data_IF_702267678680
#
_entry.id   IF_702267678680
#
_cell.length_a   1.000
_cell.length_b   1.000
_cell.length_c   1.000
_cell.angle_alpha   90.00
_cell.angle_beta   90.00
_cell.angle_gamma   90.00
#
_symmetry.space_group_name_H-M   'P 1'
#
loop_
_entity.id
_entity.type
_entity.pdbx_description
1 polymer ?
#
# COMPACT_ATOMS: atom_id res chain seq x y z
N UNK A 1 19.71 -37.37 40.43
CA UNK A 1 20.10 -36.51 40.11
C UNK A 1 19.39 -36.62 39.08
N UNK A 2 18.38 -35.30 38.74
CA UNK A 2 17.55 -35.49 37.24
C UNK A 2 18.16 -34.25 36.58
N UNK A 3 18.72 -34.91 35.79
CA UNK A 3 18.76 -34.02 34.25
C UNK A 3 17.70 -33.56 33.21
N UNK A 4 18.24 -32.16 33.31
CA UNK A 4 17.21 -30.88 33.08
C UNK A 4 17.74 -31.05 31.77
N UNK A 5 17.14 -31.64 30.42
CA UNK A 5 17.45 -30.79 28.58
C UNK A 5 17.16 -29.50 28.75
N UNK A 6 17.41 -28.84 28.46
CA UNK A 6 17.38 -27.61 27.97
C UNK A 6 17.00 -27.30 26.31
N UNK A 7 15.59 -27.37 26.08
CA UNK A 7 15.21 -27.11 24.67
C UNK A 7 15.58 -26.02 23.86
N UNK A 8 16.59 -25.64 23.15
CA UNK A 8 17.26 -24.77 22.53
C UNK A 8 16.20 -24.12 21.16
N UNK A 9 15.14 -23.02 21.90
CA UNK A 9 14.27 -22.77 20.92
C UNK A 9 15.00 -21.38 19.90
N UNK A 10 15.49 -22.25 18.47
CA UNK A 10 15.89 -21.70 17.66
C UNK A 10 14.74 -20.55 17.44
N UNK A 11 15.17 -18.98 17.92
CA UNK A 11 14.42 -18.22 17.35
C UNK A 11 14.68 -17.79 16.05
N UNK A 12 14.30 -17.94 14.88
CA UNK A 12 14.49 -17.21 13.47
C UNK A 12 13.99 -15.87 13.48
N UNK A 13 15.36 -15.41 14.13
CA UNK A 13 15.22 -13.63 13.35
C UNK A 13 14.75 -13.31 11.79
N UNK A 14 13.27 -13.05 12.34
CA UNK A 14 12.64 -12.14 10.92
C UNK A 14 13.96 -10.92 11.09
N UNK A 15 15.11 -10.81 10.01
CA UNK A 15 15.40 -9.82 9.38
C UNK A 15 14.55 -8.82 9.23
N UNK A 16 13.96 -7.67 10.07
CA UNK A 16 13.30 -6.40 9.49
C UNK A 16 14.43 -5.52 8.84
N UNK A 17 14.15 -5.58 7.49
CA UNK A 17 15.15 -4.79 6.36
C UNK A 17 14.86 -3.65 6.97
N UNK A 18 15.71 -2.74 7.74
CA UNK A 18 15.75 -2.01 8.30
C UNK A 18 15.68 -0.24 7.59
N UNK A 19 14.32 -0.30 7.79
CA UNK A 19 13.35 1.27 6.62
C UNK A 19 12.65 0.73 5.33
N UNK A 20 11.98 1.64 4.95
CA UNK A 20 10.88 1.41 3.94
C UNK A 20 11.37 0.36 3.10
N UNK A 21 10.38 -0.01 2.45
CA UNK A 21 10.48 -1.12 1.33
C UNK A 21 10.17 -0.90 0.59
N UNK A 22 10.17 -1.10 -0.54
CA UNK A 22 9.21 -0.42 -1.67
C UNK A 22 8.41 -1.47 -2.34
N UNK A 23 7.23 -1.71 -2.56
CA UNK A 23 6.16 -2.15 -3.04
C UNK A 23 6.02 -2.37 -4.53
N UNK A 24 6.40 -1.15 -4.71
CA UNK A 24 6.88 -1.42 -6.56
C UNK A 24 5.59 0.46 -7.10
N UNK A 25 5.59 0.09 -8.26
CA UNK A 25 5.11 1.47 -9.20
C UNK A 25 3.96 0.96 -9.64
N UNK A 26 3.09 1.78 -10.19
CA UNK A 26 1.80 1.44 -10.85
C UNK A 26 1.38 2.74 -12.00
N UNK A 27 1.10 2.21 -12.95
CA UNK A 27 -0.34 2.97 -13.12
C UNK A 27 -0.92 2.82 -12.97
N UNK A 28 -2.21 4.35 -13.60
CA UNK A 28 -4.08 3.75 -13.18
C UNK A 28 -4.27 3.22 -14.26
N UNK A 29 -5.15 2.43 -14.33
CA UNK A 29 -5.61 2.11 -15.85
C UNK A 29 -7.48 1.99 -15.18
N UNK A 30 -8.36 2.31 -16.64
CA UNK A 30 -9.76 2.26 -16.32
C UNK A 30 -10.38 1.25 -15.76
N UNK A 31 -11.53 1.31 -15.16
CA UNK A 31 -12.19 -0.14 -14.84
C UNK A 31 -13.21 0.55 -15.31
N UNK A 32 -14.47 -0.28 -15.19
CA UNK A 32 -15.90 -0.29 -15.86
C UNK A 32 -16.41 0.80 -15.58
N UNK A 33 -17.01 1.74 -16.17
CA UNK A 33 -17.22 3.26 -16.04
C UNK A 33 -16.33 4.16 -15.70
N UNK A 34 -16.23 5.45 -15.46
CA UNK A 34 -15.32 6.67 -15.52
C UNK A 34 -14.11 6.54 -13.98
N UNK A 35 -14.22 5.74 -13.80
CA UNK A 35 -13.11 5.32 -12.56
C UNK A 35 -12.03 4.62 -12.87
N UNK A 36 -10.85 5.05 -12.21
CA UNK A 36 -9.41 4.26 -12.43
C UNK A 36 -8.95 4.18 -11.17
N UNK A 37 -8.17 3.12 -11.34
CA UNK A 37 -7.56 2.79 -10.47
C UNK A 37 -5.94 1.77 -10.86
N UNK A 38 -5.44 1.42 -9.71
CA UNK A 38 -4.05 0.98 -10.02
C UNK A 38 -4.15 -0.25 -9.56
N UNK A 39 -2.95 -1.59 -9.92
CA UNK A 39 -3.06 -2.95 -9.61
C UNK A 39 -2.76 -2.87 -7.62
N UNK A 40 -2.76 -4.38 -7.45
CA UNK A 40 -2.82 -4.62 -5.95
C UNK A 40 -1.21 -4.41 -5.57
N UNK A 41 -1.14 -4.12 -4.40
CA UNK A 41 0.15 -4.23 -3.65
C UNK A 41 -0.17 -4.85 -1.86
N UNK A 42 0.78 -5.82 -2.09
CA UNK A 42 0.80 -6.15 -0.79
C UNK A 42 1.96 -5.87 0.72
N UNK A 43 1.04 -5.08 1.47
CA UNK A 43 1.94 -4.42 2.75
C UNK A 43 1.73 -5.64 3.52
N UNK A 44 3.05 -5.57 4.66
CA UNK A 44 3.08 -6.33 5.72
C UNK A 44 2.14 -5.38 6.79
N UNK A 45 1.14 -4.49 6.47
CA UNK A 45 0.39 -3.62 7.79
C UNK A 45 1.68 -2.65 8.09
N UNK A 46 0.75 -1.73 9.17
CA UNK A 46 1.68 -0.65 9.81
C UNK A 46 1.08 0.79 8.75
N UNK A 47 2.14 1.68 8.54
CA UNK A 47 2.04 2.59 7.50
C UNK A 47 3.09 2.42 6.01
N UNK A 48 2.59 3.05 5.20
CA UNK A 48 2.76 2.68 3.50
C UNK A 48 3.02 4.32 3.63
N UNK A 49 4.26 4.62 2.59
CA UNK A 49 4.34 5.38 1.89
C UNK A 49 3.86 5.55 0.34
N UNK A 50 2.87 6.75 -0.06
CA UNK A 50 2.37 6.75 -1.14
C UNK A 50 3.02 7.96 -1.99
N UNK A 51 3.66 8.00 -3.07
CA UNK A 51 4.09 9.36 -4.06
C UNK A 51 3.30 8.46 -4.94
N UNK A 52 2.95 9.73 -5.65
CA UNK A 52 2.02 10.24 -6.86
C UNK A 52 2.64 11.10 -8.02
N UNK A 53 2.58 11.03 -9.22
CA UNK A 53 3.11 11.51 -10.05
C UNK A 53 2.11 11.60 -11.67
N UNK A 54 1.78 12.91 -12.13
CA UNK A 54 1.24 12.93 -13.12
C UNK A 54 2.33 13.55 -14.28
N UNK A 55 2.82 13.50 -15.25
CA UNK A 55 3.28 14.05 -16.48
C UNK A 55 2.60 15.06 -16.70
N UNK A 56 3.12 16.09 -16.85
CA UNK A 56 3.06 17.83 -17.11
C UNK A 56 2.10 18.03 -16.47
N UNK A 57 1.80 17.87 -15.26
CA UNK A 57 0.99 18.26 -14.13
C UNK A 57 1.82 19.04 -13.33
N UNK A 58 1.49 20.47 -13.28
CA UNK A 58 2.52 21.28 -12.18
C UNK A 58 1.52 21.66 -11.16
N UNK A 59 0.28 21.34 -10.80
CA UNK A 59 -0.14 22.32 -10.40
C UNK A 59 -1.92 21.74 -9.61
N UNK A 60 -2.07 20.39 -10.19
CA UNK A 60 -3.27 19.71 -9.78
C UNK A 60 -3.34 19.40 -8.19
N UNK A 61 -4.34 19.65 -7.44
CA UNK A 61 -4.48 18.56 -6.15
C UNK A 61 -5.27 17.35 -6.66
N UNK A 62 -4.78 16.79 -6.33
CA UNK A 62 -5.84 15.39 -6.83
C UNK A 62 -5.84 14.52 -5.41
N UNK A 63 -7.03 14.23 -4.97
CA UNK A 63 -7.36 13.25 -4.24
C UNK A 63 -7.51 12.45 -4.56
N UNK A 64 -6.39 10.74 -4.06
CA UNK A 64 -6.53 9.87 -4.66
C UNK A 64 -7.16 8.85 -2.78
N UNK A 65 -7.83 8.20 -3.70
CA UNK A 65 -8.52 6.95 -2.50
C UNK A 65 -7.95 5.69 -2.32
N UNK A 66 -7.44 5.45 -1.12
CA UNK A 66 -7.07 4.32 -0.57
C UNK A 66 -7.92 3.21 -0.36
N UNK A 67 -7.56 1.90 -0.61
CA UNK A 67 -8.77 1.07 -0.22
C UNK A 67 -7.79 -0.29 -0.18
N UNK A 68 -8.54 -1.22 0.39
CA UNK A 68 -7.96 -2.36 0.78
C UNK A 68 -8.78 -3.11 -0.32
N UNK A 69 -8.61 -3.97 -1.03
CA UNK A 69 -9.27 -5.21 -1.55
C UNK A 69 -9.39 -6.80 -0.88
N UNK A 70 -10.70 -7.37 -0.67
CA UNK A 70 -10.97 -8.41 -0.05
C UNK A 70 -11.21 -9.09 -1.33
N UNK A 71 -10.93 -10.67 -1.79
CA UNK A 71 -11.78 -11.19 -2.96
C UNK A 71 -13.05 -12.08 -2.30
N UNK A 72 -13.46 -11.72 -1.26
CA UNK A 72 -14.45 -12.37 -0.17
C UNK A 72 -15.08 -11.69 0.09
N UNK A 73 -15.35 -10.21 -0.13
CA UNK A 73 -15.70 -9.08 0.60
C UNK A 73 -15.73 -8.09 -0.22
N UNK A 74 -17.07 -7.48 0.03
CA UNK A 74 -16.68 -5.90 -0.77
C UNK A 74 -15.07 -4.84 0.15
N UNK A 75 -14.51 -4.43 -1.05
CA UNK A 75 -13.09 -3.64 -1.20
C UNK A 75 -13.54 -2.61 0.19
N UNK A 76 -12.51 -2.28 1.00
CA UNK A 76 -12.47 -1.57 2.56
C UNK A 76 -12.23 -0.39 1.68
N UNK A 77 -12.76 0.62 2.50
CA UNK A 77 -11.69 2.16 2.14
C UNK A 77 -11.40 2.46 3.18
N UNK A 78 -10.13 2.97 3.19
CA UNK A 78 -9.00 2.90 3.97
C UNK A 78 -8.98 4.50 4.41
N UNK A 79 -8.97 5.31 3.54
CA UNK A 79 -9.22 6.82 3.10
C UNK A 79 -8.57 7.21 2.35
N UNK A 80 -8.66 8.91 2.02
CA UNK A 80 -8.05 9.53 0.92
C UNK A 80 -6.33 10.50 1.56
N UNK A 81 -5.74 10.36 0.75
CA UNK A 81 -4.46 10.95 0.56
C UNK A 81 -4.86 12.65 -0.57
N UNK A 82 -4.79 13.71 -0.14
CA UNK A 82 -4.49 14.71 -0.75
C UNK A 82 -3.33 15.05 -1.37
N UNK A 83 -2.88 15.07 -2.25
CA UNK A 83 -1.51 14.97 -3.29
C UNK A 83 -1.84 16.50 -3.29
N UNK A 84 -0.83 17.44 -3.15
CA UNK A 84 0.02 19.17 -3.58
C UNK A 84 1.01 19.00 -3.94
N UNK A 85 1.17 19.77 -4.47
CA UNK A 85 2.28 20.34 -5.17
C UNK A 85 3.63 20.05 -3.87
N UNK A 86 4.61 19.61 -4.56
CA UNK A 86 5.92 19.18 -3.87
C UNK A 86 6.37 17.69 -3.54
N UNK A 87 6.07 16.71 -4.71
CA UNK A 87 6.02 15.49 -4.59
C UNK A 87 6.44 14.52 -3.55
N UNK A 88 5.97 14.64 -2.05
CA UNK A 88 6.58 14.12 -0.99
C UNK A 88 5.30 13.30 -1.05
N UNK A 89 6.01 11.95 -1.03
CA UNK A 89 5.05 10.68 -0.54
C UNK A 89 4.31 11.51 0.83
N UNK A 90 2.84 10.53 0.40
CA UNK A 90 2.06 10.71 1.49
C UNK A 90 2.19 9.40 2.56
N UNK A 91 1.51 9.77 3.67
CA UNK A 91 1.83 8.19 4.74
C UNK A 91 0.32 8.08 5.02
N UNK A 92 -0.08 6.62 5.23
CA UNK A 92 -1.23 6.12 5.34
C UNK A 92 -0.99 5.36 6.34
N UNK A 93 -1.71 4.82 7.24
CA UNK A 93 -1.75 3.38 8.22
C UNK A 93 -2.68 2.12 7.56
N UNK A 94 -1.94 1.60 7.76
CA UNK A 94 -3.15 0.31 6.63
C UNK A 94 -2.90 -0.93 7.64
N UNK A 95 -2.31 -0.89 9.02
CA UNK A 95 -2.22 -2.26 10.07
C UNK A 95 -3.65 -2.39 10.20
N UNK A 96 -4.58 -2.05 10.29
CA UNK A 96 -5.94 -2.59 10.79
C UNK A 96 -6.42 -3.43 9.82
N UNK A 97 -5.89 -3.68 8.14
CA UNK A 97 -6.59 -3.93 7.01
C UNK A 97 -5.69 -5.24 6.34
N UNK A 98 -5.32 -5.73 7.26
CA UNK A 98 -4.28 -6.95 6.65
C UNK A 98 -5.29 -8.43 7.30
N UNK A 99 -6.25 -9.10 6.62
CA UNK A 99 -7.22 -9.72 6.72
C UNK A 99 -7.55 -10.20 5.62
N UNK A 100 -6.74 -9.74 4.77
CA UNK A 100 -6.35 -10.22 3.19
C UNK A 100 -6.25 -12.27 3.14
N UNK A 101 -6.46 -13.10 2.72
CA UNK A 101 -6.19 -13.89 2.34
C UNK A 101 -4.71 -14.65 2.58
N UNK A 102 -3.67 -14.34 2.70
CA UNK A 102 -1.98 -14.19 3.81
C UNK A 102 -1.84 -13.45 4.24
N UNK A 103 -2.96 -12.80 4.92
CA UNK A 103 -2.07 -12.41 6.42
C UNK A 103 -1.87 -10.56 6.23
N UNK A 104 -2.38 -10.25 4.93
CA UNK A 104 -1.69 -9.07 4.23
C UNK A 104 -2.41 -8.17 3.82
N UNK A 105 -2.18 -6.45 4.26
CA UNK A 105 -3.23 -5.70 3.68
C UNK A 105 -3.12 -5.64 2.13
N UNK A 106 -4.01 -5.42 1.05
CA UNK A 106 -3.82 -5.99 -0.37
C UNK A 106 -4.72 -4.68 -0.87
N UNK A 107 -3.70 -3.38 -1.01
CA UNK A 107 -3.96 -2.07 -1.08
C UNK A 107 -3.72 -1.65 -2.65
N UNK A 108 -4.82 -1.11 -2.86
CA UNK A 108 -4.93 -0.28 -4.44
C UNK A 108 -4.97 0.98 -3.94
N UNK A 109 -4.64 2.42 -4.88
CA UNK A 109 -5.03 3.43 -5.66
C UNK A 109 -5.70 3.56 -6.53
N UNK A 110 -7.32 4.38 -5.88
CA UNK A 110 -7.97 4.68 -7.09
C UNK A 110 -8.08 6.62 -7.33
N UNK A 111 -8.05 6.92 -8.03
CA UNK A 111 -8.15 8.38 -8.38
C UNK A 111 -8.04 8.76 -10.28
N UNK A 112 -7.78 10.26 -10.36
CA UNK A 112 -7.74 10.41 -12.00
C UNK A 112 -6.94 9.70 -12.75
N UNK A 113 -7.80 9.87 -13.88
CA UNK A 113 -6.06 8.34 -15.23
C UNK A 113 -5.96 9.55 -16.19
N UNK A 114 -6.39 10.86 -16.15
CA UNK A 114 -5.88 11.98 -17.44
C UNK A 114 -4.56 12.03 -17.18
N UNK A 115 -3.90 12.01 -18.50
CA UNK A 115 -2.62 12.40 -18.40
C UNK A 115 -1.45 11.53 -18.15
N UNK A 116 -1.90 10.08 -18.17
CA UNK A 116 -1.10 9.05 -17.74
C UNK A 116 -0.31 8.69 -16.01
N UNK A 117 -1.18 9.07 -15.04
CA UNK A 117 -0.42 8.91 -13.73
C UNK A 117 -0.08 7.92 -13.23
N UNK A 118 0.87 7.87 -12.17
CA UNK A 118 1.54 6.44 -11.48
C UNK A 118 1.88 6.67 -10.14
N UNK A 119 1.34 5.78 -9.48
CA UNK A 119 2.14 5.96 -8.17
C UNK A 119 3.39 4.82 -7.52
N UNK A 120 3.81 5.37 -6.61
CA UNK A 120 5.21 4.29 -5.95
C UNK A 120 4.59 3.89 -4.46
N UNK A 121 4.50 2.74 -4.02
CA UNK A 121 4.28 2.34 -2.86
C UNK A 121 5.51 1.89 -2.14
N UNK A 122 5.73 2.72 -0.74
CA UNK A 122 6.26 1.80 0.31
C UNK A 122 6.23 1.57 1.46
N UNK A 123 6.49 0.43 1.89
CA UNK A 123 5.99 -0.66 3.24
C UNK A 123 7.45 -0.30 4.13
#
# INVERSE_FOLDING_TARGET
MATFAACVVSVSSASATAGWQSLGNSYFYATSGSSCHTKHFSSGGGEIRIGYWRPGDTESIDDLKVWESDPNNPDDFIGTIRMMDGWAPKQINVGTFTDGDNGKAEIYVAGPCTGDPWVHIDD
#
